data_IF_673253823753
#
_entry.id   IF_673253823753
#
_cell.length_a   1.000
_cell.length_b   1.000
_cell.length_c   1.000
_cell.angle_alpha   90.00
_cell.angle_beta   90.00
_cell.angle_gamma   90.00
#
_symmetry.space_group_name_H-M   'P 1'
#
loop_
_entity.id
_entity.type
_entity.pdbx_description
1 polymer ?
#
# COMPACT_ATOMS: atom_id res chain seq x y z
N UNK A 1 -3.59 21.10 -0.19
CA UNK A 1 -4.86 19.56 -0.05
C UNK A 1 -3.19 18.67 0.41
N UNK A 2 -4.19 17.73 1.65
CA UNK A 2 -2.82 16.70 2.10
C UNK A 2 -3.22 15.54 1.33
N UNK A 3 -2.18 15.16 0.66
CA UNK A 3 -2.21 13.50 -0.06
C UNK A 3 -1.38 12.66 0.88
N UNK A 4 -2.12 11.38 0.75
CA UNK A 4 -0.98 9.98 0.98
C UNK A 4 -1.27 9.35 -0.79
N UNK A 5 0.27 8.49 -0.60
CA UNK A 5 0.49 7.66 -1.31
C UNK A 5 0.67 5.99 -0.68
N UNK A 6 -0.37 5.51 -0.68
CA UNK A 6 -0.04 4.20 0.22
C UNK A 6 0.31 3.04 -0.15
N UNK A 7 0.59 2.99 -1.64
CA UNK A 7 2.18 2.28 -2.44
C UNK A 7 2.58 2.60 -3.46
N UNK A 8 3.79 2.70 -3.21
CA UNK A 8 4.48 2.82 -4.78
C UNK A 8 6.06 2.40 -4.25
N UNK A 9 6.95 2.18 -5.25
CA UNK A 9 7.75 1.40 -5.27
C UNK A 9 9.74 2.11 -5.14
N UNK A 10 9.49 3.12 -4.25
CA UNK A 10 10.36 4.40 -4.39
C UNK A 10 12.42 3.75 -4.42
N UNK A 11 11.66 2.70 -4.25
CA UNK A 11 13.11 1.96 -4.33
C UNK A 11 13.78 1.11 -5.65
N UNK A 12 12.96 1.05 -6.39
CA UNK A 12 12.67 0.65 -7.90
C UNK A 12 13.60 1.96 -8.58
N UNK A 13 14.54 0.49 -9.69
CA UNK A 13 15.91 1.47 -10.23
C UNK A 13 15.23 2.16 -11.59
N UNK A 14 13.94 1.97 -11.77
CA UNK A 14 13.32 3.57 -12.70
C UNK A 14 13.56 4.65 -12.44
N UNK A 15 13.48 4.96 -11.16
CA UNK A 15 13.98 5.93 -10.25
C UNK A 15 15.21 6.36 -10.06
N UNK A 16 16.42 5.53 -10.20
CA UNK A 16 17.66 6.01 -9.55
C UNK A 16 18.64 7.04 -10.44
N UNK A 17 18.06 7.62 -11.72
CA UNK A 17 18.19 8.75 -12.00
C UNK A 17 17.99 10.17 -11.36
N UNK A 18 16.48 10.24 -11.37
CA UNK A 18 15.62 11.63 -10.28
C UNK A 18 15.10 11.37 -9.41
N UNK A 19 15.47 10.34 -8.28
CA UNK A 19 14.56 10.08 -7.34
C UNK A 19 14.68 11.25 -6.57
N UNK A 20 15.66 11.83 -6.11
CA UNK A 20 15.22 13.63 -5.30
C UNK A 20 14.52 14.03 -5.95
N UNK A 21 14.53 14.96 -7.11
CA UNK A 21 13.65 15.12 -7.79
C UNK A 21 11.89 14.74 -7.93
N UNK A 22 11.51 13.31 -7.96
CA UNK A 22 10.08 12.83 -7.74
C UNK A 22 9.89 13.26 -6.63
N UNK A 23 10.62 12.93 -5.05
CA UNK A 23 10.24 13.14 -3.61
C UNK A 23 9.82 14.52 -3.49
N UNK A 24 10.65 15.51 -4.73
CA UNK A 24 10.51 17.14 -4.17
C UNK A 24 9.12 17.06 -4.70
N UNK A 25 8.66 16.88 -5.87
CA UNK A 25 7.21 16.69 -6.88
C UNK A 25 6.36 16.16 -5.66
N UNK A 26 6.73 15.08 -5.24
CA UNK A 26 5.86 14.57 -4.35
C UNK A 26 5.02 15.40 -3.11
N UNK A 27 6.17 16.03 -2.45
CA UNK A 27 6.09 17.36 -1.45
C UNK A 27 5.63 18.51 -2.14
N UNK A 28 5.50 18.92 -3.56
CA UNK A 28 5.14 20.19 -3.98
C UNK A 28 3.43 19.73 -4.04
N UNK A 29 3.80 18.25 -4.05
CA UNK A 29 2.05 17.90 -5.14
C UNK A 29 1.06 17.66 -3.71
N UNK A 30 1.70 18.17 -2.19
CA UNK A 30 0.95 17.93 -0.98
C UNK A 30 0.88 16.74 -0.49
N UNK A 31 1.65 15.93 -0.62
CA UNK A 31 1.86 14.44 0.07
C UNK A 31 2.52 14.29 1.13
N UNK A 32 1.42 14.44 1.96
CA UNK A 32 1.73 14.45 3.65
C UNK A 32 2.51 12.37 3.98
N UNK A 33 2.19 12.01 3.25
CA UNK A 33 2.76 10.50 3.85
C UNK A 33 2.91 9.78 2.70
N UNK A 34 3.89 9.05 2.34
CA UNK A 34 4.12 7.93 1.28
C UNK A 34 4.55 6.59 2.45
N UNK A 35 3.86 5.48 1.69
CA UNK A 35 3.89 3.92 1.54
C UNK A 35 5.33 3.55 0.94
N UNK A 36 6.16 3.33 1.10
CA UNK A 36 7.16 2.54 -0.17
C UNK A 36 7.13 1.05 0.50
N UNK A 37 7.26 0.47 -0.33
CA UNK A 37 6.84 -0.65 -0.54
C UNK A 37 8.50 -1.75 -0.44
N UNK A 38 8.50 -2.27 0.06
CA UNK A 38 9.90 -3.21 0.76
C UNK A 38 10.01 -4.74 0.44
N UNK A 39 9.19 -4.95 -0.99
CA UNK A 39 9.82 -6.46 -1.28
C UNK A 39 10.90 -6.31 -2.13
N UNK A 40 11.90 -5.15 -2.47
CA UNK A 40 12.69 -5.08 -3.65
C UNK A 40 13.18 -5.95 -4.27
N UNK A 41 14.07 -6.47 -4.81
CA UNK A 41 14.42 -7.55 -5.74
C UNK A 41 14.12 -8.84 -5.11
N UNK A 42 12.93 -8.88 -3.95
CA UNK A 42 13.29 -10.41 -3.15
C UNK A 42 14.09 -10.68 -1.89
N UNK A 43 13.93 -11.72 -1.52
CA UNK A 43 15.12 -12.40 -1.03
C UNK A 43 16.58 -12.71 -1.13
N UNK A 44 17.52 -12.39 -0.97
CA UNK A 44 17.91 -12.08 0.68
C UNK A 44 17.59 -10.00 1.12
N UNK A 45 17.49 -9.24 0.02
CA UNK A 45 17.55 -7.66 0.14
C UNK A 45 16.10 -7.53 0.20
N UNK A 46 15.04 -7.42 1.27
CA UNK A 46 14.03 -6.81 1.48
C UNK A 46 13.91 -6.11 2.07
N UNK A 47 14.98 -5.08 2.67
CA UNK A 47 15.27 -3.88 3.04
C UNK A 47 14.92 -2.86 2.44
N UNK A 48 15.14 -2.72 1.18
CA UNK A 48 15.55 -1.44 0.34
C UNK A 48 14.23 0.16 0.66
N UNK A 49 13.19 -0.22 0.76
CA UNK A 49 12.18 0.89 1.18
C UNK A 49 12.74 1.34 2.90
N UNK A 50 12.69 0.80 3.62
CA UNK A 50 13.81 1.25 4.94
C UNK A 50 14.67 1.90 4.57
N UNK A 51 15.53 1.76 3.57
CA UNK A 51 16.92 3.11 3.31
C UNK A 51 16.14 4.32 2.70
N UNK A 52 14.71 3.64 1.77
CA UNK A 52 14.06 5.07 1.01
C UNK A 52 13.42 5.78 2.41
N UNK A 53 12.93 5.18 3.19
CA UNK A 53 12.66 5.91 4.55
C UNK A 53 12.78 6.56 5.33
N UNK A 54 14.07 6.22 5.64
CA UNK A 54 15.56 6.87 6.45
C UNK A 54 15.67 8.00 5.78
N UNK A 55 15.75 8.39 4.72
CA UNK A 55 16.19 9.46 4.14
C UNK A 55 14.92 10.73 4.07
N UNK A 56 13.73 10.32 4.40
CA UNK A 56 12.94 11.51 4.25
C UNK A 56 11.77 10.76 5.50
N UNK A 57 11.07 11.80 6.58
CA UNK A 57 10.88 12.03 7.86
C UNK A 57 9.12 11.47 6.99
N UNK A 58 8.80 11.83 6.20
CA UNK A 58 7.24 11.38 5.77
C UNK A 58 6.91 9.88 4.89
N UNK A 59 8.20 9.37 4.64
CA UNK A 59 8.48 8.20 4.15
C UNK A 59 7.92 6.77 4.98
N UNK A 60 7.40 6.43 4.68
CA UNK A 60 7.82 4.53 6.25
C UNK A 60 7.36 3.32 5.08
N UNK A 61 8.07 2.59 5.35
CA UNK A 61 7.95 1.43 4.99
C UNK A 61 7.18 -0.08 4.75
N UNK A 62 7.21 -1.20 4.68
CA UNK A 62 6.64 -2.12 4.61
C UNK A 62 8.03 -2.93 4.44
N UNK A 63 7.73 -4.37 4.64
CA UNK A 63 9.00 -5.54 4.85
C UNK A 63 7.67 -6.43 4.14
N UNK A 64 8.23 -7.74 3.25
CA UNK A 64 7.55 -8.90 2.85
C UNK A 64 8.00 -9.29 1.34
N UNK A 65 7.73 -10.52 1.42
CA UNK A 65 8.59 -11.08 0.55
C UNK A 65 7.05 -11.54 -0.70
N UNK A 66 6.97 -10.87 -2.07
CA UNK A 66 5.98 -10.46 -3.18
C UNK A 66 5.52 -11.86 -3.52
N UNK A 67 4.73 -12.10 -4.08
CA UNK A 67 4.02 -13.86 -4.35
C UNK A 67 5.33 -14.37 -5.66
N UNK A 68 5.89 -13.37 -6.26
CA UNK A 68 6.41 -13.68 -7.89
C UNK A 68 7.91 -13.85 -6.68
N UNK A 69 8.60 -13.37 -6.01
CA UNK A 69 9.51 -14.12 -4.71
C UNK A 69 9.77 -15.14 -3.79
N UNK A 70 8.26 -15.71 -4.16
CA UNK A 70 7.99 -16.90 -3.15
C UNK A 70 9.37 -18.13 -3.20
N UNK A 71 9.53 -18.43 -4.64
CA UNK A 71 10.49 -19.22 -4.56
C UNK A 71 11.69 -19.10 -4.16
N UNK A 72 12.12 -17.76 -3.82
CA UNK A 72 13.55 -17.52 -3.25
C UNK A 72 13.56 -17.23 -2.04
N UNK A 73 12.21 -17.95 -1.30
CA UNK A 73 12.35 -18.06 0.07
C UNK A 73 13.29 -19.01 0.76
N UNK A 74 14.07 -18.80 2.08
CA UNK A 74 14.85 -19.77 2.94
C UNK A 74 14.34 -19.62 3.74
N UNK A 75 15.33 -20.99 4.59
CA UNK A 75 14.78 -20.93 6.24
C UNK A 75 15.96 -19.51 7.37
N UNK A 76 15.91 -19.09 6.62
CA UNK A 76 16.63 -17.48 6.90
C UNK A 76 15.95 -16.04 7.03
N UNK A 77 14.85 -16.20 5.58
CA UNK A 77 13.71 -15.38 5.03
C UNK A 77 13.23 -14.66 6.45
N UNK A 78 12.22 -14.95 7.27
CA UNK A 78 11.55 -15.24 8.32
C UNK A 78 12.27 -14.47 9.39
N UNK A 79 12.77 -15.15 9.72
CA UNK A 79 13.85 -13.86 10.91
C UNK A 79 14.52 -12.76 10.34
N UNK A 80 14.54 -12.76 9.27
CA UNK A 80 15.38 -11.53 8.43
C UNK A 80 14.08 -10.42 8.37
N UNK A 81 12.84 -11.13 8.35
CA UNK A 81 11.48 -10.20 8.19
C UNK A 81 10.89 -9.44 9.37
N UNK A 82 11.74 -10.33 10.33
CA UNK A 82 11.01 -10.11 11.67
C UNK A 82 11.81 -9.19 12.21
N UNK A 83 13.02 -9.75 11.62
CA UNK A 83 14.02 -8.25 12.31
C UNK A 83 14.25 -6.80 11.39
N UNK A 84 13.23 -6.73 10.56
CA UNK A 84 13.85 -5.67 9.82
C UNK A 84 11.88 -5.02 9.91
N UNK A 85 11.08 -5.94 10.21
CA UNK A 85 10.05 -4.91 10.46
C UNK A 85 9.83 -4.50 12.03
N UNK A 86 10.76 -4.95 12.77
CA UNK A 86 11.06 -4.07 14.48
C UNK A 86 11.56 -2.25 13.94
N UNK A 87 11.84 -2.04 12.72
CA UNK A 87 12.19 -0.75 12.52
C UNK A 87 11.50 -0.20 12.78
N UNK A 88 11.29 1.45 13.15
CA UNK A 88 10.68 2.10 13.68
C UNK A 88 9.54 3.04 12.15
N UNK A 89 10.38 2.85 11.54
CA UNK A 89 9.76 3.09 10.05
C UNK A 89 8.74 2.21 8.95
N UNK A 90 9.15 0.96 9.58
CA UNK A 90 8.25 -0.15 9.03
C UNK A 90 6.73 0.03 9.74
N UNK A 91 5.63 -0.31 8.50
CA UNK A 91 4.55 0.08 9.40
C UNK A 91 3.40 -1.20 8.84
N UNK A 92 3.84 -1.68 8.12
CA UNK A 92 2.96 -2.83 7.42
C UNK A 92 3.65 -4.16 6.91
N UNK A 93 3.26 -5.25 7.21
CA UNK A 93 3.81 -6.23 6.37
C UNK A 93 2.97 -6.52 5.04
N UNK A 94 4.36 -6.49 3.84
CA UNK A 94 4.20 -6.19 2.60
C UNK A 94 4.72 -6.04 1.85
N UNK A 95 4.74 -6.03 0.66
CA UNK A 95 3.59 -6.67 -0.07
C UNK A 95 3.35 -8.00 -0.06
N UNK A 96 2.56 -8.86 -0.18
CA UNK A 96 2.55 -10.55 0.11
C UNK A 96 0.99 -10.33 -0.37
N UNK A 97 1.10 -11.86 -0.42
CA UNK A 97 -0.41 -12.31 -1.25
C UNK A 97 -0.04 -13.17 -2.50
N UNK A 98 -1.03 -13.22 -3.70
CA UNK A 98 -1.18 -14.03 -4.28
C UNK A 98 -1.40 -13.64 -5.85
N UNK A 99 0.06 -14.23 -6.83
CA UNK A 99 -0.36 -13.91 -8.39
C UNK A 99 0.19 -15.05 -9.15
N UNK A 100 -1.24 -15.01 -10.19
CA UNK A 100 -1.71 -15.65 -10.57
C UNK A 100 -0.88 -15.92 -12.43
N UNK A 101 -0.78 -14.96 -12.26
CA UNK A 101 -0.64 -13.78 -13.87
C UNK A 101 0.52 -14.25 -14.20
N UNK A 102 1.55 -14.46 -13.60
CA UNK A 102 2.73 -14.66 -13.99
C UNK A 102 3.22 -16.64 -13.62
N UNK A 103 4.18 -17.31 -14.57
CA UNK A 103 4.29 -18.67 -13.91
C UNK A 103 5.39 -18.76 -13.18
N UNK A 104 4.64 -18.51 -11.29
CA UNK A 104 5.51 -18.59 -10.32
C UNK A 104 4.34 -19.86 -9.68
N UNK A 105 5.30 -20.93 -9.01
CA UNK A 105 4.27 -21.90 -8.93
C UNK A 105 3.61 -21.37 -7.30
N UNK A 106 2.29 -22.17 -7.62
CA UNK A 106 1.17 -21.54 -6.82
C UNK A 106 1.29 -22.63 -5.14
N UNK A 107 1.80 -23.67 -5.02
CA UNK A 107 2.55 -24.24 -4.01
C UNK A 107 3.66 -23.58 -3.12
N UNK A 108 4.45 -22.80 -3.93
CA UNK A 108 5.82 -22.03 -3.48
C UNK A 108 4.61 -20.24 -2.63
N UNK A 109 3.50 -19.91 -4.10
CA UNK A 109 3.02 -18.53 -3.18
C UNK A 109 2.24 -19.11 -1.83
N UNK A 110 1.19 -19.95 -1.90
CA UNK A 110 0.34 -20.26 -0.73
C UNK A 110 1.08 -20.61 0.64
N UNK A 111 2.01 -21.20 0.84
CA UNK A 111 2.84 -20.75 2.36
C UNK A 111 2.97 -20.10 2.36
N UNK A 112 4.04 -19.59 1.48
CA UNK A 112 4.66 -17.77 1.83
C UNK A 112 3.28 -16.93 2.04
N UNK A 113 2.19 -17.03 1.80
CA UNK A 113 1.62 -15.69 2.45
C UNK A 113 0.86 -16.11 3.33
N UNK A 114 0.29 -17.47 3.49
CA UNK A 114 -0.14 -17.77 5.25
C UNK A 114 0.94 -17.13 6.06
N UNK A 115 2.27 -17.86 5.70
CA UNK A 115 3.79 -17.31 6.66
C UNK A 115 3.56 -16.22 7.06
N UNK A 116 3.17 -15.28 6.03
CA UNK A 116 3.83 -13.62 6.21
C UNK A 116 2.91 -12.98 7.22
N UNK A 117 1.27 -13.67 6.46
CA UNK A 117 -0.01 -13.30 7.61
C UNK A 117 0.07 -13.74 9.36
N UNK A 118 0.83 -14.54 9.49
CA UNK A 118 0.79 -15.24 10.84
C UNK A 118 1.83 -14.20 11.67
N UNK A 119 2.85 -13.91 10.72
CA UNK A 119 4.15 -13.33 11.27
C UNK A 119 3.57 -11.92 11.73
N UNK A 120 2.61 -11.51 10.61
CA UNK A 120 2.22 -9.98 11.09
C UNK A 120 1.00 -9.72 12.08
N UNK A 121 0.33 -11.42 12.28
CA UNK A 121 -0.62 -11.28 13.25
C UNK A 121 0.48 -11.43 14.55
N UNK A 122 1.16 -12.09 14.68
CA UNK A 122 2.28 -12.13 15.92
C UNK A 122 2.53 -10.88 16.21
N UNK A 123 3.11 -10.06 15.24
CA UNK A 123 3.78 -8.42 15.67
C UNK A 123 2.63 -7.92 15.63
N UNK A 124 1.34 -8.12 15.76
CA UNK A 124 0.19 -6.79 15.14
C UNK A 124 0.65 -5.64 14.21
N UNK A 125 0.54 -6.17 13.30
CA UNK A 125 1.08 -5.07 12.62
C UNK A 125 0.11 -5.27 11.36
N UNK A 126 -0.65 -4.64 10.59
CA UNK A 126 -1.23 -4.50 9.64
C UNK A 126 -0.18 -4.82 8.10
N UNK A 127 -1.19 -5.50 7.68
CA UNK A 127 -1.28 -6.39 5.73
C UNK A 127 -1.16 -5.30 4.67
N UNK A 128 -0.23 -5.52 3.64
CA UNK A 128 -0.47 -4.92 2.19
C UNK A 128 -0.56 -6.33 1.63
N UNK A 129 -1.96 -6.48 1.23
CA UNK A 129 -2.28 -7.41 0.09
C UNK A 129 -2.24 -7.32 -1.03
N UNK A 130 -1.08 -8.13 -1.87
CA UNK A 130 -1.52 -7.99 -3.70
C UNK A 130 -2.17 -9.01 -3.79
N UNK A 131 -3.26 -8.90 -5.10
CA UNK A 131 -4.21 -9.95 -5.49
C UNK A 131 -4.29 -10.18 -7.51
N UNK A 132 -3.87 -11.06 -7.60
CA UNK A 132 -3.99 -10.98 -9.30
C UNK A 132 -3.98 -12.29 -9.61
N UNK A 133 -5.15 -12.08 -10.64
CA UNK A 133 -5.83 -13.29 -11.14
C UNK A 133 -5.99 -14.78 -10.25
N UNK A 134 -6.21 -13.62 -8.72
CA UNK A 134 -5.91 -15.00 -7.47
C UNK A 134 -7.41 -14.99 -6.59
N UNK A 135 -8.16 -14.15 -7.04
CA UNK A 135 -9.25 -13.59 -6.07
C UNK A 135 -9.76 -14.48 -5.41
N UNK A 136 -10.18 -15.67 -5.75
CA UNK A 136 -10.83 -16.97 -4.84
C UNK A 136 -10.16 -17.15 -4.00
N UNK A 137 -8.68 -17.77 -4.22
CA UNK A 137 -7.88 -18.36 -3.24
C UNK A 137 -7.33 -16.91 -2.29
N UNK A 138 -7.24 -16.04 -2.68
CA UNK A 138 -6.75 -14.78 -1.97
C UNK A 138 -7.69 -14.95 -0.77
N UNK A 139 -9.01 -14.28 -0.59
CA UNK A 139 -10.47 -14.43 0.09
C UNK A 139 -10.48 -15.63 0.88
N UNK A 140 -10.28 -16.91 0.21
CA UNK A 140 -10.59 -17.91 1.16
C UNK A 140 -9.18 -18.06 2.10
N UNK A 141 -8.30 -17.85 1.89
CA UNK A 141 -6.99 -17.53 2.50
C UNK A 141 -7.07 -16.13 3.60
N UNK A 142 -7.19 -15.23 3.17
CA UNK A 142 -7.89 -14.20 4.33
C UNK A 142 -8.93 -14.21 5.61
N UNK A 143 -9.83 -14.85 4.81
CA UNK A 143 -11.23 -15.65 5.68
C UNK A 143 -10.86 -16.69 6.78
N UNK A 144 -9.75 -17.19 6.68
CA UNK A 144 -9.19 -18.35 7.32
C UNK A 144 -8.50 -17.61 8.09
N UNK A 145 -7.01 -17.10 8.01
CA UNK A 145 -5.90 -16.67 8.59
C UNK A 145 -5.64 -15.63 8.79
N UNK A 146 -6.54 -14.27 8.09
CA UNK A 146 -6.54 -12.84 8.81
C UNK A 146 -7.87 -12.58 9.64
N UNK A 147 -8.86 -12.60 8.91
CA UNK A 147 -10.06 -12.42 9.70
C UNK A 147 -10.24 -12.37 11.02
N UNK A 148 -9.98 -13.45 11.43
CA UNK A 148 -10.25 -14.59 12.89
C UNK A 148 -9.53 -13.09 13.73
N UNK A 149 -8.08 -13.09 13.08
CA UNK A 149 -7.02 -11.96 14.06
C UNK A 149 -7.44 -10.55 14.41
N UNK A 150 -8.36 -10.13 13.69
CA UNK A 150 -9.36 -8.77 13.84
C UNK A 150 -8.19 -7.83 13.62
N UNK A 151 -7.00 -7.92 12.78
CA UNK A 151 -6.51 -6.46 12.58
C UNK A 151 -7.00 -6.10 11.71
N UNK A 152 -6.28 -4.79 10.71
CA UNK A 152 -6.41 -4.11 9.73
C UNK A 152 -5.61 -4.65 8.61
N UNK A 153 -5.64 -4.48 7.05
CA UNK A 153 -4.80 -4.28 6.43
C UNK A 153 -5.27 -3.80 5.25
N UNK A 154 -4.64 -3.68 4.14
CA UNK A 154 -4.62 -2.84 2.71
C UNK A 154 -4.76 -3.98 1.31
N UNK A 155 -6.05 -3.76 0.96
CA UNK A 155 -6.05 -4.01 -0.21
C UNK A 155 -5.67 -3.61 -1.17
N UNK A 156 -4.13 -3.28 -1.51
CA UNK A 156 -3.64 -2.72 -2.52
C UNK A 156 -4.30 -2.84 -4.50
N UNK A 157 -4.21 -2.07 -4.89
CA UNK A 157 -4.55 -1.75 -6.37
C UNK A 157 -5.61 -2.41 -6.58
N UNK A 158 -6.59 -2.28 -5.66
CA UNK A 158 -8.12 -2.86 -5.87
C UNK A 158 -8.94 -3.11 -7.27
N UNK A 159 -8.85 -3.61 -7.27
CA UNK A 159 -9.52 -4.16 -8.96
C UNK A 159 -10.74 -4.74 -9.07
N UNK A 160 -11.18 -5.61 -7.82
CA UNK A 160 -12.33 -6.35 -8.14
C UNK A 160 -13.70 -5.16 -8.04
N UNK A 161 -14.72 -6.22 -8.08
CA UNK A 161 -16.34 -5.69 -8.14
C UNK A 161 -16.53 -5.40 -6.87
N UNK A 162 -17.92 -4.32 -7.25
CA UNK A 162 -18.77 -4.13 -5.24
C UNK A 162 -18.90 -5.13 -4.23
N UNK A 163 -18.99 -6.42 -4.85
CA UNK A 163 -19.03 -7.63 -4.15
C UNK A 163 -17.77 -8.18 -3.56
N UNK A 164 -16.91 -8.02 -4.03
CA UNK A 164 -15.15 -8.33 -3.77
C UNK A 164 -14.99 -7.04 -2.56
N UNK A 165 -15.35 -5.59 -2.98
CA UNK A 165 -15.42 -4.92 -1.90
C UNK A 165 -16.04 -4.73 -0.53
N UNK A 166 -17.18 -5.78 -0.49
CA UNK A 166 -17.78 -5.73 0.69
C UNK A 166 -17.56 -6.93 1.48
N UNK A 167 -17.25 -7.84 1.05
CA UNK A 167 -16.55 -9.05 1.65
C UNK A 167 -14.69 -8.59 1.69
N UNK A 168 -14.08 -7.90 1.35
CA UNK A 168 -12.73 -7.33 1.92
C UNK A 168 -13.48 -6.32 3.55
N UNK A 169 -14.01 -5.88 3.23
CA UNK A 169 -14.62 -4.79 4.01
C UNK A 169 -15.17 -5.60 5.28
N UNK A 170 -16.00 -6.67 5.19
CA UNK A 170 -16.25 -7.44 6.52
C UNK A 170 -14.65 -8.23 7.23
N UNK A 171 -13.88 -8.66 6.67
CA UNK A 171 -13.08 -8.70 6.84
C UNK A 171 -11.65 -7.69 7.65
N UNK A 172 -12.05 -6.63 7.64
CA UNK A 172 -11.74 -5.29 8.21
C UNK A 172 -10.57 -4.41 7.23
N UNK A 173 -10.84 -4.69 6.33
CA UNK A 173 -9.56 -4.29 5.08
C UNK A 173 -9.74 -2.54 4.79
N UNK A 174 -8.91 -2.10 4.45
CA UNK A 174 -8.63 -0.52 3.77
C UNK A 174 -9.03 -0.99 1.87
N UNK A 175 -9.76 -0.53 1.39
CA UNK A 175 -9.08 -0.53 -0.06
C UNK A 175 -8.70 0.69 -0.45
N UNK A 176 -7.53 0.38 -1.55
CA UNK A 176 -6.56 1.39 -1.62
C UNK A 176 -6.66 1.30 -3.38
N UNK A 177 -7.28 2.83 -4.17
CA UNK A 177 -7.09 2.61 -5.22
C UNK A 177 -6.32 3.54 -5.99
N UNK A 178 -5.24 3.60 -7.27
CA UNK A 178 -4.63 3.65 -7.93
C UNK A 178 -5.20 4.23 -9.50
N UNK A 179 -4.02 4.83 -10.26
CA UNK A 179 -4.09 5.05 -11.41
C UNK A 179 -5.26 4.59 -12.35
N UNK A 180 -5.38 3.19 -12.54
CA UNK A 180 -6.21 2.08 -12.65
C UNK A 180 -7.83 2.34 -12.54
N UNK A 181 -8.13 3.56 -11.50
CA UNK A 181 -9.46 4.01 -10.75
C UNK A 181 -9.88 4.77 -12.17
N UNK A 182 -9.44 5.47 -12.80
CA UNK A 182 -8.96 6.82 -14.34
C UNK A 182 -9.08 6.19 -15.22
N UNK A 183 -9.17 5.04 -15.53
CA UNK A 183 -9.30 3.84 -17.26
C UNK A 183 -10.32 3.92 -17.58
N UNK A 184 -10.88 4.66 -18.65
CA UNK A 184 -11.99 4.84 -19.18
C UNK A 184 -12.73 3.44 -19.21
N UNK A 185 -12.36 2.17 -19.19
CA UNK A 185 -12.97 1.10 -19.15
C UNK A 185 -13.00 0.22 -17.94
N UNK A 186 -12.52 0.87 -16.85
CA UNK A 186 -12.55 1.20 -15.17
C UNK A 186 -13.65 1.31 -14.23
N UNK A 187 -15.13 0.70 -15.11
CA UNK A 187 -16.03 1.16 -14.60
C UNK A 187 -16.70 0.47 -13.20
N UNK A 188 -16.33 -0.82 -13.30
CA UNK A 188 -16.32 -1.53 -11.95
C UNK A 188 -15.67 -1.31 -10.88
N UNK A 189 -14.30 -0.76 -11.20
CA UNK A 189 -13.45 -0.65 -9.81
C UNK A 189 -14.22 0.88 -9.69
N UNK A 190 -14.52 1.73 -10.24
CA UNK A 190 -15.63 2.87 -10.13
C UNK A 190 -16.71 2.69 -9.08
N UNK A 191 -17.55 1.53 -9.27
CA UNK A 191 -18.53 1.24 -8.78
C UNK A 191 -18.20 0.63 -7.52
N UNK A 192 -16.99 -0.30 -7.75
CA UNK A 192 -16.35 -0.66 -6.01
C UNK A 192 -16.15 0.45 -4.93
N UNK A 193 -15.37 1.44 -5.81
CA UNK A 193 -14.91 3.14 -4.85
C UNK A 193 -16.14 3.95 -4.65
N UNK A 194 -17.36 3.62 -5.41
CA UNK A 194 -19.16 4.42 -4.51
C UNK A 194 -19.08 3.23 -3.20
N UNK A 195 -19.07 2.33 -3.77
CA UNK A 195 -19.63 1.62 -1.96
C UNK A 195 -18.84 0.91 -1.10
N UNK A 196 -17.65 1.77 -0.68
CA UNK A 196 -16.57 1.54 0.25
C UNK A 196 -16.91 2.77 1.13
N UNK A 197 -17.46 2.74 2.10
CA UNK A 197 -17.19 4.10 3.66
C UNK A 197 -15.69 4.50 3.44
N UNK A 198 -16.27 5.87 3.48
CA UNK A 198 -15.19 6.72 3.33
C UNK A 198 -13.85 6.62 4.39
N UNK A 199 -13.98 6.15 5.39
CA UNK A 199 -13.34 6.03 6.65
C UNK A 199 -12.66 4.57 6.09
N UNK A 200 -12.25 3.48 5.31
CA UNK A 200 -12.39 2.66 4.65
C UNK A 200 -11.63 2.96 2.98
N UNK A 201 -11.43 4.16 2.96
CA UNK A 201 -10.97 4.54 1.39
C UNK A 201 -9.11 4.60 1.39
N UNK A 202 -8.51 4.33 0.78
CA UNK A 202 -7.32 5.23 0.94
C UNK A 202 -6.73 5.43 -0.83
N UNK A 203 -5.71 6.05 -0.97
CA UNK A 203 -5.32 6.08 -2.25
C UNK A 203 -3.81 6.17 -2.73
N UNK A 204 -3.17 5.55 -3.88
CA UNK A 204 -2.29 5.03 -4.04
C UNK A 204 -1.80 5.55 -5.34
N UNK A 205 -0.16 4.94 -5.70
CA UNK A 205 -0.15 5.42 -6.82
C UNK A 205 0.28 4.00 -7.86
N UNK A 206 0.69 3.28 -6.92
CA UNK A 206 1.81 1.80 -7.34
C UNK A 206 2.71 2.64 -8.47
N UNK A 207 3.51 3.35 -8.40
CA UNK A 207 4.90 4.00 -9.12
C UNK A 207 5.86 3.27 -8.62
N UNK A 208 6.54 2.68 -9.94
CA UNK A 208 6.06 3.60 -11.25
C UNK A 208 5.07 2.86 -12.26
N UNK A 209 4.81 1.90 -11.96
CA UNK A 209 3.70 1.66 -12.59
C UNK A 209 2.57 2.27 -12.44
N UNK A 210 0.99 2.19 -13.67
CA UNK A 210 -0.22 2.21 -13.56
C UNK A 210 -0.30 3.49 -13.56
N UNK A 211 0.21 4.43 -14.01
CA UNK A 211 0.41 5.75 -14.04
C UNK A 211 -1.13 6.42 -14.90
N UNK A 212 -1.86 7.39 -13.83
CA UNK A 212 -2.82 7.68 -14.30
C UNK A 212 -3.19 8.37 -15.39
N UNK A 213 -4.73 8.95 -15.97
CA UNK A 213 -4.85 9.83 -16.95
C UNK A 213 -4.98 11.01 -16.27
N UNK A 214 -3.77 12.20 -16.98
CA UNK A 214 -3.48 11.44 -18.61
C UNK A 214 -1.86 11.13 -18.76
N UNK A 215 -1.38 10.90 -18.08
CA UNK A 215 0.04 10.10 -18.35
C UNK A 215 0.18 8.91 -18.08
N UNK A 216 -1.49 8.05 -18.83
CA UNK A 216 -1.16 6.53 -18.87
C UNK A 216 -0.05 6.33 -19.92
N UNK A 217 0.75 5.01 -19.81
CA UNK A 217 1.75 4.38 -20.71
C UNK A 217 2.39 5.64 -20.52
N UNK A 218 2.97 6.19 -19.86
CA UNK A 218 4.23 6.85 -19.37
C UNK A 218 4.68 6.54 -17.65
N UNK A 219 5.82 6.33 -16.95
CA UNK A 219 6.56 6.10 -16.16
C UNK A 219 5.31 6.97 -14.81
N UNK A 220 5.00 6.33 -13.69
CA UNK A 220 4.18 6.73 -12.97
C UNK A 220 5.36 7.41 -11.47
N UNK A 221 4.30 8.38 -10.94
CA UNK A 221 5.62 8.55 -9.68
C UNK A 221 4.24 9.28 -8.60
N UNK A 222 4.66 9.11 -7.66
CA UNK A 222 3.92 9.40 -6.24
C UNK A 222 2.87 10.69 -6.06
N UNK A 223 3.54 12.23 -6.82
CA UNK A 223 2.80 13.24 -7.14
C UNK A 223 1.67 12.63 -7.98
N UNK A 224 1.47 11.71 -9.04
CA UNK A 224 0.04 11.34 -9.55
C UNK A 224 -1.12 11.34 -9.09
N UNK A 225 -1.02 11.10 -7.82
CA UNK A 225 -2.12 10.08 -7.07
C UNK A 225 -2.78 11.22 -7.30
N UNK A 226 -2.50 12.86 -7.07
CA UNK A 226 -3.47 13.92 -7.17
C UNK A 226 -4.39 13.59 -8.09
N UNK A 227 -4.22 12.94 -9.32
CA UNK A 227 -4.95 12.79 -10.71
C UNK A 227 -6.08 11.69 -9.85
N UNK A 228 -5.42 10.50 -9.61
CA UNK A 228 -6.54 9.70 -8.62
C UNK A 228 -7.92 10.28 -7.76
N UNK A 229 -7.04 10.69 -6.77
CA UNK A 229 -7.96 11.43 -5.74
C UNK A 229 -9.11 12.60 -6.79
N UNK A 230 -8.51 13.19 -7.35
CA UNK A 230 -9.74 13.95 -8.13
C UNK A 230 -10.94 13.36 -9.25
N UNK A 231 -9.91 11.90 -9.56
CA UNK A 231 -11.21 11.16 -10.44
C UNK A 231 -12.29 9.92 -9.25
N UNK A 232 -11.79 9.95 -8.38
CA UNK A 232 -12.62 9.14 -7.25
C UNK A 232 -12.94 9.97 -6.25
N UNK A 233 -12.79 11.47 -5.88
CA UNK A 233 -13.94 12.21 -5.93
C UNK A 233 -14.80 12.55 -5.93
N UNK A 234 -14.40 13.25 -8.05
CA UNK A 234 -15.93 13.27 -8.55
C UNK A 234 -16.38 12.42 -8.74
N UNK A 235 -15.92 10.92 -8.80
CA UNK A 235 -17.44 9.76 -8.82
C UNK A 235 -17.78 9.59 -7.81
N UNK A 236 -17.44 10.13 -6.64
CA UNK A 236 -18.44 9.86 -5.25
C UNK A 236 -19.24 10.93 -5.14
N UNK A 237 -18.96 11.79 -6.06
CA UNK A 237 -19.58 13.34 -5.66
C UNK A 237 -19.08 14.09 -4.79
N UNK A 238 -18.02 14.27 -4.03
CA UNK A 238 -17.64 14.48 -2.83
C UNK A 238 -16.43 15.58 -3.28
N UNK A 239 -15.83 16.75 -2.19
CA UNK A 239 -15.29 17.66 -2.16
C UNK A 239 -13.46 17.01 -2.62
N UNK A 240 -12.74 17.01 -3.43
CA UNK A 240 -11.55 16.90 -3.98
C UNK A 240 -10.66 16.73 -2.76
N UNK A 241 -10.53 18.22 -1.81
CA UNK A 241 -9.63 18.45 -0.84
C UNK A 241 -9.87 17.70 0.36
N UNK A 242 -11.38 17.51 1.12
CA UNK A 242 -11.83 16.54 1.83
C UNK A 242 -11.78 15.61 1.28
N UNK A 243 -11.62 14.65 0.12
CA UNK A 243 -12.08 13.52 0.30
C UNK A 243 -10.22 13.01 -0.24
N UNK A 244 -8.96 14.05 -0.46
CA UNK A 244 -8.00 14.07 -0.32
C UNK A 244 -7.52 13.61 1.50
N UNK A 245 -7.64 14.86 1.83
CA UNK A 245 -7.66 15.20 3.58
C UNK A 245 -8.02 13.66 4.66
N UNK A 246 -9.20 13.22 4.27
CA UNK A 246 -10.12 12.20 4.53
C UNK A 246 -9.51 10.82 4.73
N UNK A 247 -8.70 10.70 3.15
CA UNK A 247 -8.12 9.69 2.93
C UNK A 247 -6.71 9.22 3.03
N UNK A 248 -6.00 10.85 3.90
CA UNK A 248 -4.69 10.71 4.43
C UNK A 248 -4.98 10.12 6.01
N UNK A 249 -6.06 10.90 6.67
CA UNK A 249 -6.36 10.81 7.81
C UNK A 249 -6.26 9.14 8.27
N UNK A 250 -7.47 8.19 7.20
CA UNK A 250 -7.67 7.03 7.34
C UNK A 250 -5.93 5.93 7.40
N UNK A 251 -5.07 6.61 6.16
CA UNK A 251 -4.05 5.87 6.22
C UNK A 251 -3.08 5.99 7.66
N UNK A 252 -3.02 7.40 8.45
CA UNK A 252 -2.74 7.57 9.47
C UNK A 252 -2.95 6.89 10.75
N UNK A 253 -4.25 7.07 10.45
CA UNK A 253 -5.16 5.97 11.81
C UNK A 253 -4.19 4.37 11.50
N UNK A 254 -4.95 3.66 10.73
CA UNK A 254 -4.45 2.70 9.72
C UNK A 254 -2.67 2.29 10.67
N UNK A 255 -1.90 2.95 10.55
CA UNK A 255 -0.18 2.71 10.68
C UNK A 255 0.32 3.48 11.75
N UNK A 256 -0.54 3.75 12.44
CA UNK A 256 -0.56 4.59 13.86
C UNK A 256 0.58 5.92 13.75
N UNK A 257 0.46 6.09 12.47
CA UNK A 257 0.75 7.72 12.75
C UNK A 257 -0.03 8.76 13.51
N UNK A 258 0.72 9.11 14.67
CA UNK A 258 -0.04 10.06 15.56
C UNK A 258 0.29 11.38 14.48
N UNK A 259 -0.78 12.41 14.11
CA UNK A 259 -0.19 13.79 13.58
C UNK A 259 0.28 14.70 14.32
N UNK A 260 1.92 14.59 14.03
CA UNK A 260 2.86 15.80 14.83
C UNK A 260 1.74 17.09 14.34
N UNK A 261 1.04 17.52 15.15
CA UNK A 261 0.64 18.89 15.45
C UNK A 261 1.68 19.89 15.63
N UNK A 262 2.27 20.41 14.65
CA UNK A 262 3.33 21.92 14.81
C UNK A 262 3.03 22.44 16.10
N UNK A 263 3.09 22.32 17.25
CA UNK A 263 2.45 22.99 18.36
C UNK A 263 3.23 22.64 19.90
N UNK A 264 3.91 21.64 19.92
CA UNK A 264 4.38 21.70 21.36
C UNK A 264 5.92 21.32 21.85
N UNK A 265 6.48 22.51 21.17
CA UNK A 265 7.91 23.00 21.78
C UNK A 265 7.68 23.76 23.06
N UNK A 266 6.94 23.07 23.85
CA UNK A 266 7.28 23.41 25.69
C UNK A 266 8.70 23.78 25.54
N UNK A 267 9.32 25.14 25.44
CA UNK A 267 10.29 26.38 26.33
C UNK A 267 10.39 25.56 27.73
N UNK A 268 11.62 24.75 27.91
CA UNK A 268 11.97 24.77 29.10
C UNK A 268 13.36 25.43 29.20
N UNK A 269 12.86 26.26 29.24
CA UNK A 269 14.01 27.72 29.68
C UNK A 269 14.25 27.22 31.26
N UNK A 270 15.34 27.16 31.86
CA UNK A 270 15.81 27.67 32.90
C UNK A 270 16.88 26.11 33.51
#
# INVERSE_FOLDING_TARGET
>A
VELVDSHCHLDDAQFNADRPAIIHRAREAGLKYILCIGTGDGPPDMGAAIRQAEEHVFVYATVGVHPNDAPKITSDTFKDLERLAAHPKVKAIGEIGLDYHWDVPKDAQLPAFIQQLEMAAAMHMPVVIHTRDAWADTLEVLRAHWAPKGLPGIMHCFSGDPAKARECLDMGFYLAFGGVSTFPKASEVREAARVVPGDKLLLETDAPYLAPIPFRGKRNEPAYVAHTARVLAQTRGEDVEQFAAMTTANFARLVGITSYTEGSVKKHVL
#
